data_IF_487576392109
#
_entry.id   IF_487576392109
#
_cell.length_a   1.000
_cell.length_b   1.000
_cell.length_c   1.000
_cell.angle_alpha   90.00
_cell.angle_beta   90.00
_cell.angle_gamma   90.00
#
_symmetry.space_group_name_H-M   'P 1'
#
loop_
_entity.id
_entity.type
_entity.pdbx_description
1 polymer ?
#
# COMPACT_ATOMS: atom_id res chain seq x y z
N UNK A 1 -15.54 11.07 1.91
CA UNK A 1 -16.42 9.81 1.95
C UNK A 1 -17.46 10.25 3.44
N UNK A 2 -18.29 9.15 4.00
CA UNK A 2 -19.70 9.12 4.71
C UNK A 2 -18.68 8.73 5.94
N UNK A 3 -18.99 9.37 6.93
CA UNK A 3 -18.97 8.27 8.27
C UNK A 3 -20.40 8.58 9.36
N UNK A 4 -20.99 7.34 9.69
CA UNK A 4 -22.33 7.21 10.70
C UNK A 4 -21.36 7.19 12.15
N UNK A 5 -21.78 7.50 12.77
CA UNK A 5 -21.75 7.70 14.27
C UNK A 5 -23.00 7.10 15.01
N UNK A 6 -22.85 6.03 16.25
CA UNK A 6 -24.22 5.35 16.71
C UNK A 6 -23.30 4.82 18.09
N UNK A 7 -24.03 4.52 18.90
CA UNK A 7 -23.71 3.97 20.27
C UNK A 7 -23.23 2.46 20.28
N UNK A 8 -23.44 1.96 18.88
CA UNK A 8 -23.10 0.69 18.64
C UNK A 8 -22.54 0.51 16.92
N UNK A 9 -21.61 -0.62 16.87
CA UNK A 9 -21.51 -0.84 15.09
C UNK A 9 -22.45 -1.04 14.68
N UNK A 10 -23.26 -2.14 15.48
CA UNK A 10 -24.28 -2.44 14.67
C UNK A 10 -25.51 -1.60 14.12
N UNK A 11 -25.84 -0.55 14.97
CA UNK A 11 -26.30 0.55 14.74
C UNK A 11 -25.87 1.71 13.56
N UNK A 12 -24.93 1.66 13.50
CA UNK A 12 -23.71 2.30 12.76
C UNK A 12 -24.10 1.77 11.16
N UNK A 13 -23.58 0.44 11.00
CA UNK A 13 -24.20 0.10 9.75
C UNK A 13 -25.45 -0.01 9.35
N UNK A 14 -26.50 -0.23 10.15
CA UNK A 14 -28.19 -0.24 9.79
C UNK A 14 -28.20 1.16 9.21
N UNK A 15 -27.50 2.26 9.61
CA UNK A 15 -27.84 3.55 9.52
C UNK A 15 -27.08 4.11 8.10
N UNK A 16 -25.73 3.30 7.87
CA UNK A 16 -24.94 3.51 6.44
C UNK A 16 -26.34 2.61 5.04
N UNK A 17 -26.73 1.43 5.92
CA UNK A 17 -27.01 0.52 4.74
C UNK A 17 -28.95 1.49 4.34
N UNK A 18 -29.14 2.23 5.05
CA UNK A 18 -30.35 3.14 4.97
C UNK A 18 -29.65 4.80 4.09
N UNK A 19 -28.93 4.94 4.23
CA UNK A 19 -28.19 6.32 3.43
C UNK A 19 -28.37 6.42 2.25
N UNK A 20 -27.36 4.49 1.72
CA UNK A 20 -27.17 4.63 -0.07
C UNK A 20 -26.88 5.65 -0.35
N UNK A 21 -25.43 6.57 -0.11
CA UNK A 21 -24.89 7.40 -0.62
C UNK A 21 -24.56 7.16 -2.26
N UNK A 22 -24.75 7.92 -3.30
CA UNK A 22 -23.97 7.73 -4.14
C UNK A 22 -22.88 8.41 -4.77
N UNK A 23 -21.97 8.18 -4.93
CA UNK A 23 -20.26 8.95 -5.46
C UNK A 23 -20.48 8.60 -6.90
N UNK A 24 -19.31 9.91 -7.39
CA UNK A 24 -19.14 10.46 -8.36
C UNK A 24 -17.49 9.62 -8.53
N UNK A 25 -16.71 9.46 -9.75
CA UNK A 25 -15.43 8.99 -9.90
C UNK A 25 -14.31 10.20 -9.85
N UNK A 26 -14.10 10.97 -9.93
CA UNK A 26 -13.76 12.21 -9.61
C UNK A 26 -12.37 11.94 -10.87
N UNK A 27 -11.64 12.30 -10.61
CA UNK A 27 -10.32 12.17 -11.61
C UNK A 27 -9.71 11.05 -12.15
N UNK A 28 -10.23 9.73 -11.28
CA UNK A 28 -9.81 8.07 -11.67
C UNK A 28 -11.10 7.56 -12.45
N UNK A 29 -12.30 8.12 -13.01
CA UNK A 29 -12.89 7.51 -13.99
C UNK A 29 -12.84 7.48 -15.22
N UNK A 30 -12.88 5.76 -15.63
CA UNK A 30 -12.46 4.94 -16.50
C UNK A 30 -11.25 4.99 -16.45
N UNK A 31 -10.15 4.87 -15.16
CA UNK A 31 -9.25 3.90 -14.69
C UNK A 31 -9.67 2.93 -14.64
N UNK A 32 -8.73 1.96 -15.37
CA UNK A 32 -8.79 0.02 -15.05
C UNK A 32 -7.69 -0.49 -15.16
N UNK A 33 -7.65 -1.75 -14.36
CA UNK A 33 -6.27 -2.46 -14.17
C UNK A 33 -5.78 -2.80 -15.92
N UNK A 34 -6.52 -3.10 -16.87
CA UNK A 34 -5.93 -3.10 -17.97
C UNK A 34 -5.35 -2.10 -18.55
N UNK A 35 -6.20 -0.37 -18.61
CA UNK A 35 -4.96 0.44 -19.08
C UNK A 35 -3.45 0.73 -18.19
N UNK A 36 -3.87 0.30 -16.79
CA UNK A 36 -2.78 0.28 -15.92
C UNK A 36 -1.74 -0.77 -16.63
N UNK A 37 -2.28 -1.47 -16.66
CA UNK A 37 -1.03 -2.87 -17.09
C UNK A 37 -0.90 -2.71 -18.68
N UNK A 38 -1.17 -1.94 -19.18
CA UNK A 38 -1.14 -1.29 -20.62
C UNK A 38 0.35 -0.44 -20.54
N UNK A 39 0.21 0.39 -19.50
CA UNK A 39 1.27 1.56 -19.06
C UNK A 39 2.55 1.03 -18.68
N UNK A 40 2.21 0.02 -17.74
CA UNK A 40 3.11 -0.70 -16.86
C UNK A 40 4.24 -1.43 -18.09
N UNK A 41 3.51 -2.58 -19.07
CA UNK A 41 3.75 -3.48 -20.03
C UNK A 41 4.63 -2.33 -21.19
N UNK A 42 4.44 -1.30 -21.56
CA UNK A 42 4.92 -0.22 -22.59
C UNK A 42 6.19 0.42 -21.78
N UNK A 43 6.41 0.52 -20.33
CA UNK A 43 7.32 0.77 -19.66
C UNK A 43 8.74 0.00 -19.42
N UNK A 44 8.10 -0.98 -19.59
CA UNK A 44 8.99 -2.73 -19.87
C UNK A 44 9.83 -2.48 -21.60
N UNK A 45 8.70 -1.85 -22.17
CA UNK A 45 9.15 -2.77 -23.50
C UNK A 45 10.05 -0.96 -23.95
N UNK A 46 10.05 -0.13 -23.40
CA UNK A 46 10.81 1.24 -23.51
C UNK A 46 12.61 0.47 -23.39
N UNK A 47 12.26 -0.03 -21.82
CA UNK A 47 13.62 -0.29 -21.66
C UNK A 47 14.74 -1.42 -22.37
N UNK A 48 14.00 -2.11 -23.46
CA UNK A 48 14.65 -2.87 -25.31
C UNK A 48 14.62 -4.43 -23.84
N UNK A 49 15.82 -5.27 -24.68
CA UNK A 49 15.50 -6.49 -24.05
C UNK A 49 17.42 -6.18 -23.81
N UNK A 50 17.85 -6.62 -23.00
CA UNK A 50 19.07 -7.31 -22.62
C UNK A 50 19.64 -8.47 -23.31
N UNK A 51 21.04 -8.77 -24.01
CA UNK A 51 21.33 -9.63 -24.99
C UNK A 51 21.77 -10.76 -23.81
N UNK A 52 21.47 -11.97 -23.59
CA UNK A 52 21.65 -12.76 -22.84
C UNK A 52 22.51 -13.94 -23.30
N UNK A 53 23.73 -14.16 -23.28
CA UNK A 53 24.89 -14.98 -24.09
C UNK A 53 25.01 -16.40 -23.16
N UNK A 54 23.89 -17.65 -23.65
CA UNK A 54 24.33 -19.02 -23.43
C UNK A 54 23.61 -19.65 -24.02
N UNK A 55 23.93 -21.23 -23.68
CA UNK A 55 23.53 -22.48 -24.12
C UNK A 55 22.12 -22.42 -24.35
N UNK A 56 21.56 -22.16 -23.51
CA UNK A 56 20.15 -21.90 -23.35
C UNK A 56 19.10 -20.80 -22.74
N UNK A 57 18.81 -20.27 -23.24
CA UNK A 57 17.80 -18.94 -22.48
C UNK A 57 16.58 -19.49 -22.34
N UNK A 58 16.18 -19.15 -20.82
CA UNK A 58 14.87 -19.08 -20.60
C UNK A 58 14.13 -17.54 -20.65
N UNK A 59 13.30 -17.06 -21.18
CA UNK A 59 12.62 -15.54 -21.68
C UNK A 59 11.24 -16.08 -20.83
N UNK A 60 10.98 -14.85 -19.54
CA UNK A 60 9.46 -15.64 -19.14
C UNK A 60 8.70 -14.25 -18.29
N UNK A 61 7.89 -14.10 -18.71
CA UNK A 61 7.22 -12.73 -18.04
C UNK A 61 6.26 -13.19 -17.11
N UNK A 62 5.91 -12.49 -15.82
CA UNK A 62 5.49 -12.81 -14.76
C UNK A 62 4.60 -11.27 -14.37
N UNK A 63 2.78 -11.52 -14.40
CA UNK A 63 2.29 -10.51 -13.97
C UNK A 63 1.63 -11.06 -12.66
N UNK A 64 1.53 -10.21 -11.61
CA UNK A 64 1.32 -10.18 -10.31
C UNK A 64 -0.17 -8.66 -10.18
N UNK A 65 -1.53 -9.10 -9.80
CA UNK A 65 -2.79 -8.54 -9.95
C UNK A 65 -2.41 -7.82 -8.36
N UNK A 66 -3.68 -6.24 -8.75
CA UNK A 66 -3.78 -5.58 -7.53
C UNK A 66 -4.17 -6.48 -6.24
N UNK A 67 -3.16 -6.96 -4.93
CA UNK A 67 -4.41 -7.80 -4.23
C UNK A 67 -4.46 -6.94 -2.80
N UNK A 68 -5.45 -7.59 -2.16
CA UNK A 68 -5.79 -7.03 -1.48
C UNK A 68 -5.29 -7.81 0.17
N UNK A 69 -4.69 -7.34 1.20
CA UNK A 69 -4.05 -7.90 2.12
C UNK A 69 -4.51 -8.79 3.17
N UNK A 70 -5.83 -8.47 3.34
CA UNK A 70 -6.75 -9.79 3.95
C UNK A 70 -6.32 -10.44 4.82
N UNK A 71 -5.99 -9.29 6.01
CA UNK A 71 -6.26 -9.39 7.50
C UNK A 71 -6.70 -9.82 8.27
N UNK A 72 -6.87 -10.55 8.74
CA UNK A 72 -8.09 -11.14 9.42
C UNK A 72 -8.71 -10.25 10.36
N UNK A 73 -7.88 -9.20 11.12
CA UNK A 73 -8.67 -8.10 11.73
C UNK A 73 -8.41 -6.89 10.64
N UNK A 74 -10.47 -6.56 9.98
CA UNK A 74 -10.12 -5.52 9.43
C UNK A 74 -9.25 -4.51 10.00
N UNK A 75 -9.30 -2.85 9.43
CA UNK A 75 -9.19 -1.86 9.76
C UNK A 75 -9.99 -1.13 10.81
N UNK A 76 -8.94 -0.99 12.04
CA UNK A 76 -9.75 -0.09 13.29
C UNK A 76 -8.73 0.67 14.02
N UNK A 77 -9.55 1.67 14.41
CA UNK A 77 -8.70 2.93 15.25
C UNK A 77 -9.65 3.62 16.30
N UNK A 78 -9.49 3.74 17.24
CA UNK A 78 -10.37 4.34 18.37
C UNK A 78 -9.33 5.59 18.46
N UNK A 79 -9.62 6.59 18.69
CA UNK A 79 -9.66 8.48 18.56
C UNK A 79 -10.37 8.88 19.62
N UNK A 80 -9.71 9.68 20.68
CA UNK A 80 -10.10 10.65 21.48
C UNK A 80 -9.59 12.02 21.34
N UNK A 81 -10.32 13.23 20.38
CA UNK A 81 -9.65 14.63 20.38
C UNK A 81 -10.51 15.21 21.22
N UNK A 82 -9.58 15.56 21.91
CA UNK A 82 -10.25 17.14 23.18
C UNK A 82 -9.75 18.20 22.66
N UNK A 83 -9.79 19.27 23.91
CA UNK A 83 -9.58 20.36 23.33
C UNK A 83 -8.06 20.90 23.15
N UNK A 84 -7.33 20.27 23.87
CA UNK A 84 -5.59 20.30 24.55
C UNK A 84 -4.80 19.25 23.95
N UNK A 85 -5.66 18.09 23.63
CA UNK A 85 -4.55 16.69 24.00
C UNK A 85 -5.55 15.83 23.05
N UNK A 86 -5.00 14.65 22.47
CA UNK A 86 -5.41 13.49 21.77
C UNK A 86 -4.84 12.29 22.20
N UNK A 87 -5.86 11.42 22.60
CA UNK A 87 -5.46 10.20 22.17
C UNK A 87 -5.81 8.96 21.36
N UNK A 88 -4.87 7.94 20.94
CA UNK A 88 -5.20 7.23 20.06
C UNK A 88 -4.72 5.63 20.63
N UNK A 89 -5.71 4.80 20.02
CA UNK A 89 -5.86 3.37 20.33
C UNK A 89 -5.82 2.71 18.89
N UNK A 90 -4.72 2.08 18.34
CA UNK A 90 -4.65 1.79 17.17
C UNK A 90 -3.61 0.54 16.71
N UNK A 91 -3.79 -0.68 15.84
CA UNK A 91 -3.08 -1.77 15.81
C UNK A 91 -2.03 -1.64 14.28
N UNK A 92 -0.98 -0.46 14.47
CA UNK A 92 -0.45 0.53 13.74
C UNK A 92 0.98 -0.63 13.25
N UNK A 93 1.74 -0.98 12.54
CA UNK A 93 3.34 -1.08 12.22
C UNK A 93 3.96 0.10 12.11
N UNK A 94 3.17 1.57 12.18
CA UNK A 94 3.92 2.27 11.78
C UNK A 94 3.73 3.98 12.98
N UNK A 95 4.46 3.84 13.88
CA UNK A 95 3.87 4.40 14.85
C UNK A 95 4.10 6.14 14.87
N UNK A 96 5.17 6.67 14.08
CA UNK A 96 5.89 7.71 13.99
C UNK A 96 4.88 8.16 12.78
N UNK A 97 4.52 7.49 12.11
CA UNK A 97 3.50 8.16 10.35
C UNK A 97 2.56 8.22 11.59
N UNK A 98 1.67 7.21 12.34
CA UNK A 98 0.47 7.92 13.24
C UNK A 98 0.57 8.88 13.93
N UNK A 99 2.07 9.15 14.45
CA UNK A 99 2.26 10.66 15.09
C UNK A 99 1.79 11.84 14.10
N UNK A 100 2.77 11.80 13.44
CA UNK A 100 2.70 12.36 11.89
C UNK A 100 1.40 13.02 11.84
N UNK A 101 0.54 11.54 11.62
CA UNK A 101 -1.05 11.85 10.87
C UNK A 101 -2.00 12.55 12.12
N UNK A 102 -1.27 12.39 13.25
CA UNK A 102 -2.03 12.60 14.93
C UNK A 102 -1.93 14.05 14.48
N UNK A 103 -0.72 15.11 14.20
CA UNK A 103 -0.18 16.60 14.29
C UNK A 103 -1.16 17.03 13.19
N UNK A 104 -1.15 16.56 12.08
CA UNK A 104 -1.70 17.26 10.71
C UNK A 104 -3.12 17.23 11.31
N UNK A 105 -3.57 16.15 11.57
CA UNK A 105 -5.64 16.31 11.70
C UNK A 105 -5.78 17.15 12.84
N UNK A 106 -4.74 17.71 13.85
CA UNK A 106 -5.25 17.83 15.17
C UNK A 106 -4.54 19.30 15.25
N UNK A 107 -3.67 19.25 14.40
CA UNK A 107 -2.61 20.79 14.82
C UNK A 107 -1.84 20.77 16.12
N UNK A 108 -2.05 19.53 17.29
CA UNK A 108 -1.12 19.19 18.16
C UNK A 108 0.29 19.39 17.94
N UNK A 109 1.00 19.37 19.15
CA UNK A 109 2.16 19.32 19.23
C UNK A 109 2.90 17.67 20.00
N UNK A 110 3.36 17.46 19.83
CA UNK A 110 3.72 15.76 19.56
C UNK A 110 3.69 15.33 21.51
N UNK A 111 4.35 16.37 22.44
CA UNK A 111 3.51 16.43 23.62
C UNK A 111 1.98 16.21 24.33
N UNK A 112 1.15 16.55 23.24
CA UNK A 112 0.05 16.50 23.28
C UNK A 112 -1.15 15.16 22.91
N UNK A 113 -0.51 14.45 22.38
CA UNK A 113 -0.28 13.21 21.40
C UNK A 113 -0.24 11.89 22.00
N UNK A 114 -1.04 11.16 22.61
CA UNK A 114 -0.87 9.58 23.28
C UNK A 114 -1.04 8.36 21.79
N UNK A 115 -0.03 8.07 22.28
CA UNK A 115 -0.52 7.10 21.21
C UNK A 115 -0.49 5.17 22.06
N UNK A 116 -1.88 4.24 21.94
CA UNK A 116 -1.32 3.16 22.41
C UNK A 116 -1.61 2.51 21.15
N UNK A 117 -0.43 1.46 21.28
CA UNK A 117 -0.29 0.54 20.41
C UNK A 117 -0.97 -0.98 20.77
N UNK A 118 -2.04 -1.26 19.86
CA UNK A 118 -2.78 -2.75 20.21
C UNK A 118 -2.35 -3.55 19.69
N UNK A 119 -2.18 -5.23 20.03
CA UNK A 119 -2.20 -6.14 19.49
C UNK A 119 -2.73 -6.04 17.96
N UNK A 120 -2.13 -6.64 17.03
CA UNK A 120 -2.46 -6.99 15.48
C UNK A 120 -3.05 -8.02 15.09
N UNK A 121 -4.35 -8.04 14.63
CA UNK A 121 -4.21 -9.07 13.82
C UNK A 121 -4.06 -9.57 12.77
N UNK A 122 -3.43 -9.30 12.07
CA UNK A 122 -2.32 -9.20 11.17
C UNK A 122 -2.44 -7.87 10.43
N UNK A 123 -1.10 -7.60 9.70
CA UNK A 123 -1.05 -6.56 9.29
C UNK A 123 -0.37 -6.74 7.70
N UNK A 124 0.89 -7.67 7.36
CA UNK A 124 1.10 -7.70 6.11
C UNK A 124 1.33 -6.52 4.82
N UNK A 125 1.89 -5.10 6.18
CA UNK A 125 2.20 -3.98 4.92
C UNK A 125 1.23 -3.49 5.33
N UNK A 126 0.11 -3.78 5.52
CA UNK A 126 -1.42 -2.80 5.28
C UNK A 126 -1.77 -1.95 6.48
N UNK A 127 -0.74 -2.17 7.74
CA UNK A 127 -1.15 -1.27 8.66
C UNK A 127 0.38 -0.09 8.80
N UNK A 128 1.00 0.34 7.73
CA UNK A 128 1.55 1.12 7.14
C UNK A 128 0.94 2.24 6.97
N UNK A 129 -0.14 2.02 6.36
CA UNK A 129 -1.12 3.43 5.97
C UNK A 129 -2.00 3.64 6.90
N UNK A 130 -2.12 5.07 7.16
CA UNK A 130 -2.98 5.53 8.60
C UNK A 130 -4.17 6.12 7.71
N UNK A 131 -4.87 5.81 6.83
CA UNK A 131 -5.86 6.09 6.17
C UNK A 131 -7.15 6.18 6.91
N UNK A 132 -6.94 4.74 8.02
CA UNK A 132 -8.46 4.38 9.11
C UNK A 132 -8.01 5.05 10.10
N UNK A 133 -6.59 5.71 10.86
CA UNK A 133 -6.45 6.65 11.63
C UNK A 133 -6.65 8.08 11.74
N UNK A 134 -6.46 8.72 10.18
CA UNK A 134 -7.10 9.35 9.69
C UNK A 134 -8.64 9.86 9.90
N UNK A 135 -9.68 9.26 9.83
CA UNK A 135 -11.06 8.79 10.05
C UNK A 135 -11.25 8.87 10.99
N UNK A 136 -10.82 8.06 11.80
CA UNK A 136 -10.98 8.06 13.51
C UNK A 136 -10.63 9.37 14.03
N UNK A 137 -9.64 9.79 13.40
CA UNK A 137 -9.00 11.29 14.53
C UNK A 137 -9.97 12.31 13.69
N UNK A 138 -10.48 12.98 12.50
CA UNK A 138 -11.27 13.90 12.02
C UNK A 138 -12.54 13.51 12.49
N UNK A 139 -13.53 12.81 13.20
CA UNK A 139 -15.13 12.00 13.38
C UNK A 139 -14.42 12.73 15.11
N UNK A 140 -13.46 12.12 15.66
CA UNK A 140 -13.51 12.33 17.04
C UNK A 140 -13.44 13.96 17.28
N UNK A 141 -12.09 14.43 16.11
CA UNK A 141 -12.55 15.99 16.22
C UNK A 141 -13.28 16.73 16.16
N UNK A 142 -14.73 15.89 15.10
CA UNK A 142 -15.42 16.87 14.98
C UNK A 142 -16.77 16.68 16.16
N UNK A 143 -16.84 15.68 16.53
CA UNK A 143 -17.45 15.57 17.82
C UNK A 143 -17.06 15.63 19.44
N UNK A 144 -15.82 15.74 19.42
CA UNK A 144 -15.52 15.99 20.80
C UNK A 144 -15.68 14.81 21.95
N UNK A 145 -15.62 13.19 21.28
CA UNK A 145 -16.14 12.26 21.69
C UNK A 145 -15.04 11.25 21.88
N UNK A 146 -15.02 10.39 22.39
CA UNK A 146 -14.15 8.98 22.01
C UNK A 146 -14.98 8.28 21.08
N UNK A 147 -14.30 8.12 19.88
CA UNK A 147 -14.90 7.49 18.92
C UNK A 147 -13.87 6.40 18.36
N UNK A 148 -14.78 5.29 18.10
CA UNK A 148 -14.10 3.36 17.38
C UNK A 148 -14.53 3.88 15.60
N UNK A 149 -13.84 3.69 15.05
CA UNK A 149 -14.03 3.59 13.51
C UNK A 149 -13.40 1.76 13.52
N UNK A 150 -14.29 0.98 13.16
CA UNK A 150 -14.23 -0.27 12.54
C UNK A 150 -14.75 -0.55 11.39
N UNK A 151 -13.50 -0.69 10.23
CA UNK A 151 -14.37 -1.12 8.69
C UNK A 151 -14.61 -2.34 8.60
N UNK A 152 -15.86 -2.70 7.98
CA UNK A 152 -16.45 -4.14 7.43
C UNK A 152 -15.44 -4.73 6.57
N UNK A 153 -15.27 -5.76 6.85
CA UNK A 153 -14.63 -7.02 5.37
C UNK A 153 -15.15 -5.94 3.89
N UNK A 154 -16.26 -5.95 3.56
CA UNK A 154 -16.35 -5.58 2.21
C UNK A 154 -15.60 -3.60 1.88
N UNK A 155 -15.67 -3.06 2.95
CA UNK A 155 -15.16 -1.82 3.05
C UNK A 155 -13.50 -1.80 3.03
N UNK A 156 -12.88 -2.86 3.60
CA UNK A 156 -11.48 -2.74 3.38
C UNK A 156 -11.25 -3.64 2.53
N UNK A 157 -12.24 -4.66 1.81
CA UNK A 157 -11.47 -5.17 0.37
C UNK A 157 -11.66 -4.18 -0.57
N UNK A 158 -12.59 -3.04 -0.50
CA UNK A 158 -13.27 -2.24 -1.90
C UNK A 158 -12.37 -1.00 -1.71
N UNK A 159 -12.06 -0.37 -0.44
CA UNK A 159 -10.95 0.79 -0.36
C UNK A 159 -9.93 0.80 -0.07
N UNK A 160 -9.21 -0.35 0.61
CA UNK A 160 -8.46 -0.34 1.27
C UNK A 160 -7.01 -0.20 0.30
N UNK A 161 -5.91 -0.20 1.07
CA UNK A 161 -4.73 -0.13 -0.54
C UNK A 161 -4.34 -1.74 -0.72
N UNK A 162 -3.87 -1.69 -1.56
CA UNK A 162 -3.79 -3.07 -2.49
C UNK A 162 -1.98 -2.92 -2.45
N UNK A 163 -2.00 -4.38 -2.40
CA UNK A 163 0.02 -4.40 -3.14
C UNK A 163 -0.40 -4.31 -4.75
N UNK A 164 0.55 -3.46 -4.91
CA UNK A 164 0.79 -3.15 -6.65
C UNK A 164 0.77 -4.22 -7.84
N UNK A 165 0.09 -3.83 -8.13
CA UNK A 165 -0.04 -4.29 -9.86
C UNK A 165 1.39 -4.62 -9.93
N UNK A 166 1.92 -5.56 -10.62
CA UNK A 166 3.40 -5.51 -11.28
C UNK A 166 3.71 -6.51 -12.55
N UNK A 167 4.65 -6.21 -13.54
CA UNK A 167 4.57 -7.07 -14.45
C UNK A 167 6.40 -7.00 -14.31
N UNK A 168 6.77 -8.73 -14.14
CA UNK A 168 8.17 -8.81 -14.12
C UNK A 168 8.82 -9.45 -15.61
N UNK A 169 9.60 -9.00 -16.06
CA UNK A 169 10.45 -10.27 -17.00
C UNK A 169 11.89 -10.30 -16.74
N UNK A 170 12.17 -11.74 -16.73
CA UNK A 170 13.16 -12.50 -16.80
C UNK A 170 13.85 -13.08 -17.72
N UNK A 171 15.22 -12.69 -18.01
CA UNK A 171 15.87 -13.56 -18.81
C UNK A 171 17.30 -14.48 -18.17
N UNK A 172 17.19 -15.82 -18.25
CA UNK A 172 17.89 -16.85 -17.76
C UNK A 172 18.78 -17.24 -18.75
N UNK A 173 20.13 -17.27 -18.44
CA UNK A 173 21.08 -17.86 -19.53
C UNK A 173 21.42 -19.26 -18.36
N UNK A 174 21.12 -20.10 -19.33
CA UNK A 174 22.14 -21.61 -18.31
C UNK A 174 22.52 -22.03 -19.53
N UNK A 175 24.07 -22.65 -18.39
CA UNK A 175 24.85 -24.04 -19.73
C UNK A 175 23.96 -24.92 -19.67
N UNK A 176 24.79 -26.09 -20.11
CA UNK A 176 24.37 -27.24 -21.00
C UNK A 176 23.74 -28.00 -18.97
N UNK A 177 23.97 -27.94 -18.05
CA UNK A 177 23.83 -28.84 -17.13
C UNK A 177 22.56 -28.20 -15.89
N UNK A 178 22.23 -27.05 -17.01
CA UNK A 178 21.11 -26.01 -16.13
C UNK A 178 21.16 -25.56 -15.20
N UNK A 179 22.18 -24.96 -14.75
CA UNK A 179 22.58 -24.17 -14.42
C UNK A 179 22.81 -22.53 -14.33
N UNK A 180 22.24 -21.66 -14.03
CA UNK A 180 22.06 -20.08 -14.19
C UNK A 180 23.61 -19.89 -14.61
N UNK A 181 23.89 -19.29 -15.23
CA UNK A 181 25.20 -18.42 -15.59
C UNK A 181 24.77 -16.79 -15.73
N UNK A 182 23.81 -16.50 -16.12
CA UNK A 182 23.40 -14.89 -16.23
C UNK A 182 21.63 -15.02 -16.07
N UNK A 183 21.20 -14.04 -15.18
CA UNK A 183 20.16 -13.42 -14.68
C UNK A 183 20.33 -12.18 -14.75
N UNK A 184 18.89 -11.58 -15.95
CA UNK A 184 18.56 -10.31 -15.82
C UNK A 184 16.89 -10.18 -15.56
N UNK A 185 16.74 -9.31 -15.31
CA UNK A 185 15.20 -8.71 -14.52
C UNK A 185 15.03 -7.25 -14.89
N UNK A 186 13.70 -7.56 -15.02
CA UNK A 186 12.86 -6.20 -15.46
C UNK A 186 11.75 -6.16 -14.57
N UNK A 187 11.45 -5.03 -13.73
CA UNK A 187 10.15 -4.73 -13.18
C UNK A 187 9.84 -3.58 -13.69
N UNK A 188 8.55 -3.54 -13.98
CA UNK A 188 7.71 -2.34 -13.62
C UNK A 188 6.08 -2.67 -12.76
N UNK A 189 6.18 -1.69 -11.72
CA UNK A 189 5.21 -1.53 -10.88
C UNK A 189 5.05 0.52 -10.21
N UNK A 190 3.84 0.79 -9.96
CA UNK A 190 3.50 1.80 -9.18
C UNK A 190 4.76 1.58 -7.80
N UNK A 191 5.39 3.30 -7.94
CA UNK A 191 6.62 3.64 -6.91
C UNK A 191 5.66 3.47 -5.76
N UNK A 192 6.13 2.51 -4.64
CA UNK A 192 5.89 2.27 -3.45
C UNK A 192 6.66 3.25 -2.48
N UNK A 193 7.74 3.68 -2.79
CA UNK A 193 8.36 4.56 -1.90
C UNK A 193 7.73 6.14 -1.82
N UNK A 194 7.26 6.71 -2.94
CA UNK A 194 7.01 7.86 -3.18
C UNK A 194 5.76 8.13 -2.57
N UNK A 195 5.06 6.99 -2.35
CA UNK A 195 3.85 6.39 -1.84
C UNK A 195 3.97 7.27 -0.16
N UNK A 196 4.83 6.56 0.66
CA UNK A 196 5.22 6.74 1.90
C UNK A 196 6.50 8.12 1.71
N UNK A 197 7.19 8.22 1.10
CA UNK A 197 8.53 9.60 1.19
C UNK A 197 7.86 10.32 -0.37
N UNK A 198 7.18 11.18 -0.45
CA UNK A 198 6.98 11.77 -1.49
C UNK A 198 7.97 12.69 -2.09
N UNK A 199 8.73 12.94 -1.30
CA UNK A 199 10.14 13.83 -1.39
C UNK A 199 10.92 12.90 -2.39
N UNK A 200 11.13 11.62 -2.15
CA UNK A 200 11.53 10.79 -2.91
C UNK A 200 11.24 10.24 -3.99
N UNK A 201 9.89 10.63 -4.48
CA UNK A 201 9.21 10.39 -5.83
C UNK A 201 9.97 10.51 -6.98
N UNK A 202 11.12 11.67 -7.35
CA UNK A 202 12.01 11.76 -7.92
C UNK A 202 12.59 10.44 -8.41
N UNK A 203 13.05 9.40 -7.78
CA UNK A 203 13.38 8.16 -7.95
C UNK A 203 13.44 7.76 -8.72
N UNK A 204 13.83 7.25 -10.24
CA UNK A 204 13.23 6.19 -11.01
C UNK A 204 13.18 5.36 -10.65
N UNK A 205 13.50 4.63 -9.73
CA UNK A 205 13.91 3.48 -8.91
C UNK A 205 13.01 3.39 -7.19
N UNK A 206 12.38 1.95 -7.22
CA UNK A 206 12.15 1.98 -5.87
C UNK A 206 13.06 1.18 -5.02
N UNK A 207 13.74 1.48 -4.36
CA UNK A 207 14.60 0.76 -3.29
C UNK A 207 14.07 -0.52 -2.60
N UNK A 208 12.74 -0.61 -2.28
CA UNK A 208 12.50 -1.43 -1.35
C UNK A 208 11.36 -2.31 -1.85
N UNK A 209 11.66 -2.56 -3.52
CA UNK A 209 11.58 -3.75 -4.27
C UNK A 209 12.35 -4.82 -4.98
N UNK A 210 13.65 -3.82 -5.08
CA UNK A 210 15.05 -4.66 -5.27
C UNK A 210 15.90 -5.69 -4.84
N UNK A 211 15.50 -5.33 -2.90
CA UNK A 211 16.22 -6.40 -2.28
C UNK A 211 16.00 -8.22 -2.40
N UNK A 212 14.92 -8.27 -2.69
CA UNK A 212 14.23 -9.99 -2.42
C UNK A 212 14.91 -10.92 -3.43
N UNK A 213 15.26 -10.36 -4.93
CA UNK A 213 15.92 -11.23 -5.82
C UNK A 213 17.46 -11.50 -5.03
N UNK A 214 17.72 -10.50 -4.35
CA UNK A 214 19.62 -10.43 -4.41
C UNK A 214 20.01 -11.74 -3.21
N UNK A 215 19.24 -12.33 -2.07
CA UNK A 215 19.97 -12.76 -0.81
C UNK A 215 20.11 -13.95 -1.51
N UNK A 216 19.57 -14.56 -2.11
CA UNK A 216 19.66 -16.05 -2.12
C UNK A 216 20.73 -16.96 -3.37
N UNK A 217 21.23 -15.69 -3.83
CA UNK A 217 22.05 -16.28 -5.10
C UNK A 217 23.24 -15.29 -5.13
N UNK A 218 24.35 -14.82 -4.58
CA UNK A 218 25.35 -13.77 -4.57
C UNK A 218 26.36 -14.13 -5.92
N UNK A 219 26.06 -15.44 -6.83
CA UNK A 219 27.21 -15.34 -8.06
C UNK A 219 27.22 -14.45 -9.25
N UNK A 220 25.31 -14.48 -9.09
CA UNK A 220 24.81 -13.62 -10.16
C UNK A 220 25.27 -12.66 -10.62
N UNK A 221 25.23 -11.60 -11.28
CA UNK A 221 25.37 -10.63 -11.89
C UNK A 221 23.91 -9.49 -11.78
N UNK A 222 24.01 -8.28 -10.94
CA UNK A 222 22.87 -7.78 -10.62
C UNK A 222 22.34 -7.03 -11.44
N UNK A 223 21.41 -6.96 -12.35
CA UNK A 223 21.11 -5.63 -13.34
C UNK A 223 19.29 -5.63 -13.06
N UNK A 224 18.92 -4.46 -12.18
CA UNK A 224 17.98 -4.23 -12.07
C UNK A 224 17.28 -3.34 -12.58
N UNK A 225 16.51 -2.64 -13.41
CA UNK A 225 15.40 -2.01 -14.24
C UNK A 225 14.30 -1.90 -13.67
N UNK A 226 13.82 -0.64 -12.35
CA UNK A 226 12.66 -0.45 -12.03
C UNK A 226 12.40 0.90 -12.89
N UNK A 227 10.96 0.76 -13.15
CA UNK A 227 10.35 2.27 -13.94
C UNK A 227 9.03 2.57 -12.83
N UNK A 228 9.75 4.01 -12.92
CA UNK A 228 8.30 5.04 -12.35
C UNK A 228 6.82 4.45 -13.21
N UNK A 229 6.26 4.18 -12.41
CA UNK A 229 5.14 3.92 -13.08
C UNK A 229 3.94 4.66 -13.39
N UNK A 230 2.73 5.13 -12.89
CA UNK A 230 1.52 5.61 -12.79
C UNK A 230 1.13 6.40 -11.75
#
# INVERSE_FOLDING_TARGET
GIAVVANSTWRAMKCLEVLNPKFEGGNTKGLTSKKIKEVLTSKLDDLGKVEVVADKVLDVEYEVPYLHHATMEPMNCTAYVKDDSCEIWVPTQFQSKTLETAMDVTGFSEDQIKIHTTLLGGAFGRRLETDFVTQALIVSKSLKKPVQVVWTREEDTKHGFYRPLSISRFQVGLNNEGKPLQWESQVSQPNLLAQFVPSMGWLNFDPMTIPAAVHDYPLIPKHFYEIDGV
#
